data_IF_958069531760
#
_entry.id   IF_958069531760
#
_cell.length_a   1.000
_cell.length_b   1.000
_cell.length_c   1.000
_cell.angle_alpha   90.00
_cell.angle_beta   90.00
_cell.angle_gamma   90.00
#
_symmetry.space_group_name_H-M   'P 1'
#
loop_
_entity.id
_entity.type
_entity.pdbx_description
1 polymer ?
#
# COMPACT_ATOMS: atom_id res chain seq x y z
N UNK A 1 -7.33 15.50 -0.29
CA UNK A 1 -7.08 14.03 -0.50
C UNK A 1 -6.24 13.50 0.47
N UNK A 2 -6.49 12.53 1.26
CA UNK A 2 -5.50 11.57 2.44
C UNK A 2 -4.36 11.22 1.47
N UNK A 3 -3.55 11.08 2.60
CA UNK A 3 -1.90 10.60 1.83
C UNK A 3 -1.85 8.95 1.29
N UNK A 4 -1.15 8.94 0.54
CA UNK A 4 -1.03 7.60 0.00
C UNK A 4 -0.10 7.01 0.85
N UNK A 5 -0.23 5.74 1.85
CA UNK A 5 0.50 5.34 2.95
C UNK A 5 1.56 4.40 2.26
N UNK A 6 2.67 4.29 1.94
CA UNK A 6 3.92 3.10 1.60
C UNK A 6 5.00 2.61 2.52
N UNK A 7 4.89 1.12 2.36
CA UNK A 7 5.39 0.84 3.64
C UNK A 7 6.27 -0.07 2.48
N UNK A 8 7.64 -0.10 3.07
CA UNK A 8 8.46 -0.88 2.20
C UNK A 8 10.24 -0.68 2.85
N UNK A 9 10.78 -1.63 3.81
CA UNK A 9 12.22 -1.59 4.02
C UNK A 9 12.62 -1.11 3.09
N UNK A 10 13.04 -0.97 1.89
CA UNK A 10 14.06 -0.37 0.85
C UNK A 10 13.20 0.89 0.26
N UNK A 11 14.27 1.68 1.00
CA UNK A 11 14.59 3.11 1.13
C UNK A 11 14.33 3.39 -0.91
N UNK A 12 15.04 2.82 -1.76
CA UNK A 12 15.03 3.35 -3.27
C UNK A 12 13.97 3.13 -3.78
N UNK A 13 12.95 2.15 -2.87
CA UNK A 13 11.51 1.56 -3.95
C UNK A 13 10.35 2.98 -3.43
N UNK A 14 10.80 3.26 -1.74
CA UNK A 14 10.00 4.14 -1.55
C UNK A 14 10.15 5.61 -2.35
N UNK A 15 11.79 6.06 -2.54
CA UNK A 15 11.81 7.00 -3.18
C UNK A 15 11.19 7.61 -4.70
N UNK A 16 11.32 6.19 -5.69
CA UNK A 16 10.80 6.43 -6.71
C UNK A 16 9.61 6.52 -6.22
N UNK A 17 8.26 5.54 -5.61
CA UNK A 17 7.63 6.00 -5.81
C UNK A 17 7.07 7.19 -5.05
N UNK A 18 7.14 7.97 -4.05
CA UNK A 18 7.37 9.23 -3.85
C UNK A 18 7.14 10.23 -4.76
N UNK A 19 8.36 9.92 -5.45
CA UNK A 19 8.95 10.88 -6.88
C UNK A 19 7.91 10.97 -7.88
N UNK A 20 7.26 9.61 -8.14
CA UNK A 20 6.44 9.09 -9.45
C UNK A 20 4.93 10.20 -9.05
N UNK A 21 4.74 9.82 -7.51
CA UNK A 21 3.25 9.96 -7.10
C UNK A 21 3.44 11.87 -7.19
N UNK A 22 4.35 12.63 -6.56
CA UNK A 22 4.63 13.59 -6.46
C UNK A 22 4.65 14.54 -7.78
N UNK A 23 4.90 13.46 -9.22
CA UNK A 23 4.24 14.36 -10.28
C UNK A 23 3.23 14.60 -10.26
N UNK A 24 2.05 13.26 -10.13
CA UNK A 24 0.66 13.11 -10.31
C UNK A 24 -0.18 14.06 -8.88
N UNK A 25 0.72 14.82 -8.21
CA UNK A 25 0.00 15.96 -7.24
C UNK A 25 -0.61 15.28 -6.33
N UNK A 26 -0.12 13.93 -5.99
CA UNK A 26 -0.84 12.76 -5.05
C UNK A 26 0.26 12.81 -3.61
N UNK A 27 -0.37 13.07 -2.60
CA UNK A 27 0.36 13.12 -1.43
C UNK A 27 0.69 12.35 -0.82
N UNK A 28 2.08 11.66 -0.25
CA UNK A 28 2.62 10.20 -0.14
C UNK A 28 2.46 11.07 1.63
N UNK A 29 3.47 9.59 2.41
CA UNK A 29 3.88 9.37 3.58
C UNK A 29 4.44 7.94 3.60
N UNK A 30 5.53 7.84 4.35
CA UNK A 30 6.15 6.36 3.58
C UNK A 30 6.85 6.03 5.01
N UNK A 31 6.56 4.60 5.18
CA UNK A 31 7.07 3.80 6.64
C UNK A 31 7.72 2.63 6.38
N UNK A 32 8.68 2.05 6.84
CA UNK A 32 9.66 0.71 6.82
C UNK A 32 9.51 -0.40 7.12
N UNK A 33 8.67 0.15 7.98
CA UNK A 33 8.20 -0.99 8.97
C UNK A 33 6.50 -1.49 9.25
N UNK A 34 6.00 -2.69 9.60
CA UNK A 34 4.61 -2.69 9.17
C UNK A 34 3.94 -2.11 10.63
N UNK A 35 4.79 -2.13 12.03
CA UNK A 35 4.53 -1.57 13.36
C UNK A 35 4.46 -0.59 13.03
N UNK A 36 4.95 0.34 12.39
CA UNK A 36 4.87 2.11 12.34
C UNK A 36 3.23 2.58 11.64
N UNK A 37 3.17 1.54 10.31
CA UNK A 37 1.82 1.75 9.87
C UNK A 37 0.36 1.40 10.75
N UNK A 38 0.45 0.33 11.81
CA UNK A 38 -0.44 0.28 12.28
C UNK A 38 -0.41 0.86 13.64
N UNK A 39 0.40 1.32 14.15
CA UNK A 39 0.65 2.68 15.18
C UNK A 39 0.01 3.93 14.93
N UNK A 40 0.42 4.37 13.47
CA UNK A 40 -0.03 5.17 12.76
C UNK A 40 -1.62 5.19 12.53
N UNK A 41 -2.63 4.32 12.18
CA UNK A 41 -3.33 3.98 11.91
C UNK A 41 -4.45 4.20 13.30
N UNK A 42 -4.06 3.50 14.51
CA UNK A 42 -4.37 3.75 15.59
C UNK A 42 -4.26 4.96 16.76
N UNK A 43 -3.63 5.86 16.11
CA UNK A 43 -3.26 7.38 16.43
C UNK A 43 -4.07 8.14 15.83
N UNK A 44 -3.93 7.63 14.26
CA UNK A 44 -4.92 8.62 13.61
C UNK A 44 -6.67 8.81 13.34
N UNK A 45 -6.99 10.29 13.69
CA UNK A 45 -8.77 10.24 13.41
C UNK A 45 -9.10 9.73 11.90
N UNK A 46 -10.11 9.60 11.78
CA UNK A 46 -10.43 9.22 10.48
C UNK A 46 -10.17 10.29 9.20
N UNK A 47 -10.09 11.81 9.37
CA UNK A 47 -9.30 12.22 8.51
C UNK A 47 -8.03 12.53 8.02
N UNK A 48 -7.37 11.64 9.23
CA UNK A 48 -6.05 11.43 8.53
C UNK A 48 -5.66 9.97 8.84
N UNK A 49 -6.29 9.02 8.30
CA UNK A 49 -5.77 8.13 8.03
C UNK A 49 -5.52 7.93 6.07
N UNK A 50 -4.96 6.66 6.07
CA UNK A 50 -4.87 6.68 4.45
C UNK A 50 -6.08 7.15 3.31
N UNK A 51 -5.57 7.45 2.06
CA UNK A 51 -6.18 7.40 0.74
C UNK A 51 -6.19 5.95 0.44
N UNK A 52 -5.30 5.17 0.03
CA UNK A 52 -4.77 3.98 0.02
C UNK A 52 -3.60 3.36 0.76
N UNK A 53 -3.13 2.06 0.70
CA UNK A 53 -2.18 1.59 1.65
C UNK A 53 -1.34 0.46 0.13
N UNK A 54 -0.02 0.99 -0.26
CA UNK A 54 0.76 0.29 -0.52
C UNK A 54 1.86 -0.69 -0.36
N UNK A 55 2.19 -1.80 -0.03
CA UNK A 55 2.63 -2.61 0.94
C UNK A 55 3.90 -3.08 0.33
N UNK A 56 5.00 -3.22 0.69
CA UNK A 56 5.61 -4.77 0.47
C UNK A 56 5.55 -6.34 1.28
N UNK A 57 5.56 -7.11 0.82
CA UNK A 57 4.74 -8.48 1.09
C UNK A 57 6.03 -8.68 1.98
N UNK A 58 7.30 -8.59 1.65
CA UNK A 58 8.32 -9.29 2.92
C UNK A 58 9.02 -8.42 3.56
N UNK A 59 8.96 -7.67 4.90
CA UNK A 59 9.58 -7.15 5.70
C UNK A 59 9.98 -7.39 6.47
N UNK A 60 11.02 -6.90 7.02
CA UNK A 60 11.86 -7.82 8.81
C UNK A 60 10.92 -6.97 9.32
N UNK A 61 10.48 -7.82 10.54
CA UNK A 61 9.85 -7.79 11.54
C UNK A 61 8.46 -7.80 11.26
N UNK A 62 7.78 -8.45 9.68
CA UNK A 62 6.83 -8.93 9.96
C UNK A 62 6.56 -9.06 8.00
N UNK A 63 5.09 -9.51 7.44
CA UNK A 63 5.00 -9.97 6.67
C UNK A 63 3.64 -8.72 6.27
N UNK A 64 3.46 -8.22 5.05
CA UNK A 64 3.08 -7.69 4.46
C UNK A 64 1.44 -8.80 4.48
N UNK A 65 1.20 -9.40 4.30
CA UNK A 65 -0.02 -10.61 4.32
C UNK A 65 -0.66 -10.24 5.77
N UNK A 66 0.16 -10.18 6.89
CA UNK A 66 0.00 -9.96 7.83
C UNK A 66 -0.71 -8.83 8.01
N UNK A 67 0.26 -7.60 7.47
CA UNK A 67 -0.28 -6.15 7.70
C UNK A 67 -1.66 -5.72 7.07
N UNK A 68 -1.48 -6.57 5.81
CA UNK A 68 -3.00 -6.40 5.70
C UNK A 68 -4.16 -6.71 6.06
N UNK A 69 -4.18 -8.04 6.67
CA UNK A 69 -5.15 -8.35 7.61
C UNK A 69 -5.73 -7.12 8.64
N UNK A 70 -4.45 -6.93 9.78
CA UNK A 70 -5.02 -6.08 10.84
C UNK A 70 -5.54 -4.65 10.04
N UNK A 71 -5.10 -4.49 8.95
CA UNK A 71 -5.58 -3.34 8.55
C UNK A 71 -6.79 -3.55 7.97
N UNK A 72 -6.95 -4.59 6.56
CA UNK A 72 -8.99 -4.93 6.69
C UNK A 72 -9.70 -4.62 7.89
N UNK A 73 -8.98 -5.37 9.24
CA UNK A 73 -9.61 -5.21 10.23
C UNK A 73 -10.23 -3.53 10.53
N UNK A 74 -9.24 -2.40 10.74
CA UNK A 74 -9.37 -1.99 11.09
C UNK A 74 -10.40 -0.49 10.16
N UNK A 75 -9.89 -1.03 8.74
CA UNK A 75 -10.68 0.04 7.69
C UNK A 75 -10.73 -0.76 6.56
N UNK A 76 -11.94 -1.69 6.66
CA UNK A 76 -12.35 -2.79 5.44
C UNK A 76 -12.53 -2.09 4.06
N UNK A 77 -13.05 -0.99 3.97
CA UNK A 77 -13.12 -0.64 2.68
C UNK A 77 -11.79 0.22 2.27
N UNK A 78 -10.83 -0.02 2.96
CA UNK A 78 -9.33 0.77 2.27
C UNK A 78 -8.56 -0.17 1.46
N UNK A 79 -8.14 0.67 -0.16
CA UNK A 79 -7.63 -0.81 -1.00
C UNK A 79 -6.36 -0.69 -0.43
N UNK A 80 -5.86 -1.43 -0.78
CA UNK A 80 -4.17 -2.15 -0.29
C UNK A 80 -3.84 -2.87 -1.80
N UNK A 81 -2.77 -2.22 -2.28
CA UNK A 81 -1.78 -2.58 -2.88
C UNK A 81 -0.66 -3.67 -2.34
N UNK A 82 -0.54 -4.89 -2.97
CA UNK A 82 0.60 -5.66 -2.62
C UNK A 82 1.83 -5.58 -3.42
N UNK A 83 3.18 -4.83 -3.20
CA UNK A 83 4.14 -5.86 -4.28
C UNK A 83 5.12 -6.41 -3.43
N UNK A 84 5.19 -7.63 -4.60
CA UNK A 84 5.68 -8.71 -4.60
C UNK A 84 6.60 -8.66 -5.46
N UNK A 85 7.85 -9.86 -5.27
CA UNK A 85 8.67 -10.54 -5.95
C UNK A 85 7.77 -10.93 -7.56
N UNK A 86 8.39 -10.97 -8.74
CA UNK A 86 7.54 -11.95 -9.82
C UNK A 86 7.40 -13.05 -9.75
N UNK A 87 8.60 -13.80 -8.90
CA UNK A 87 8.31 -15.14 -8.67
C UNK A 87 7.97 -15.45 -7.44
N UNK A 88 6.55 -14.94 -6.83
CA UNK A 88 6.04 -14.78 -5.59
C UNK A 88 4.47 -14.83 -6.02
N UNK A 89 4.09 -16.16 -6.71
CA UNK A 89 2.50 -15.90 -7.03
C UNK A 89 1.54 -16.29 -5.98
N UNK A 90 2.30 -17.20 -4.97
CA UNK A 90 1.23 -18.14 -4.10
C UNK A 90 1.51 -16.84 -2.89
N UNK A 91 2.03 -15.78 -2.87
CA UNK A 91 2.02 -14.35 -1.91
C UNK A 91 0.93 -13.51 -3.04
N UNK A 92 0.91 -13.41 -4.02
CA UNK A 92 0.04 -12.81 -4.37
C UNK A 92 -1.60 -13.47 -4.59
N UNK A 93 -1.60 -14.54 -4.99
CA UNK A 93 -2.69 -15.42 -4.63
C UNK A 93 -2.96 -15.04 -2.77
N UNK A 94 -2.17 -15.12 -2.02
CA UNK A 94 -3.02 -15.43 -0.81
C UNK A 94 -3.02 -14.10 -0.57
N UNK A 95 -2.66 -12.52 -1.03
CA UNK A 95 -2.97 -11.26 -0.87
C UNK A 95 -4.45 -11.15 -1.43
N UNK A 96 -4.96 -11.43 -2.20
CA UNK A 96 -6.07 -11.22 -2.99
C UNK A 96 -7.06 -11.70 -2.11
N UNK A 97 -6.84 -13.18 -1.90
CA UNK A 97 -7.55 -13.89 -0.71
C UNK A 97 -7.91 -13.07 0.34
N UNK A 98 -7.30 -12.34 0.90
CA UNK A 98 -7.12 -11.63 2.42
C UNK A 98 -7.86 -10.23 1.59
N UNK A 99 -7.85 -10.24 0.66
CA UNK A 99 -9.01 -8.75 0.60
C UNK A 99 -7.79 -7.25 -0.39
N UNK A 100 -6.82 -7.65 -0.74
CA UNK A 100 -6.01 -7.17 -1.69
C UNK A 100 -6.37 -6.56 -2.86
N UNK A 101 -6.45 -4.95 -3.31
CA UNK A 101 -7.25 -4.30 -3.99
C UNK A 101 -6.75 -4.71 -5.39
N UNK A 102 -5.24 -5.10 -5.41
CA UNK A 102 -4.19 -5.34 -6.67
C UNK A 102 -2.99 -6.13 -6.25
N UNK A 103 -2.33 -6.39 -6.84
CA UNK A 103 -0.78 -6.83 -6.26
C UNK A 103 0.03 -6.40 -7.62
N UNK A 104 1.45 -5.66 -7.58
CA UNK A 104 2.09 -5.05 -8.47
C UNK A 104 3.85 -6.04 -8.28
N UNK A 105 3.97 -6.21 -9.31
CA UNK A 105 4.82 -7.45 -9.66
C UNK A 105 6.32 -6.65 -9.12
N UNK A 106 7.39 -6.66 -8.65
CA UNK A 106 8.58 -5.85 -8.80
C UNK A 106 9.72 -7.17 -9.98
N UNK A 107 10.72 -6.67 -10.58
CA UNK A 107 10.72 -5.09 -10.49
C UNK A 107 9.87 -4.83 -11.54
N UNK A 108 9.25 -3.47 -10.65
CA UNK A 108 7.72 -2.93 -11.91
C UNK A 108 7.98 -2.13 -12.49
N UNK A 109 6.73 -1.92 -13.56
CA UNK A 109 7.00 -0.69 -14.76
C UNK A 109 6.49 0.63 -14.18
N UNK A 110 7.27 1.58 -13.47
CA UNK A 110 6.76 2.94 -12.91
C UNK A 110 5.44 3.34 -13.57
N UNK A 111 4.90 3.53 -14.77
CA UNK A 111 3.60 4.09 -15.38
C UNK A 111 3.01 2.90 -14.96
N UNK A 112 3.17 2.04 -14.74
CA UNK A 112 2.03 0.86 -14.15
C UNK A 112 1.60 0.97 -12.93
N UNK A 113 2.49 1.11 -12.01
CA UNK A 113 2.61 1.13 -10.36
C UNK A 113 1.49 2.62 -10.45
N UNK A 114 1.65 3.84 -11.33
CA UNK A 114 0.95 5.00 -11.39
C UNK A 114 -0.66 4.94 -11.66
N UNK A 115 -0.42 3.82 -12.75
CA UNK A 115 -1.87 3.56 -13.10
C UNK A 115 -2.72 2.73 -11.83
N UNK A 116 -2.17 1.57 -11.34
CA UNK A 116 -2.65 0.68 -10.16
C UNK A 116 -3.12 1.84 -8.90
N UNK A 117 -2.36 2.88 -8.71
CA UNK A 117 -2.49 3.43 -7.68
C UNK A 117 -3.45 4.43 -7.87
N UNK A 118 -3.82 4.82 -9.00
CA UNK A 118 -4.89 6.00 -9.47
C UNK A 118 -6.02 5.07 -9.41
N UNK A 119 -6.20 3.99 -9.62
CA UNK A 119 -7.04 3.10 -9.80
C UNK A 119 -7.98 2.53 -8.22
N UNK A 120 -6.96 2.35 -7.70
CA UNK A 120 -7.12 2.63 -6.25
C UNK A 120 -7.79 3.57 -5.54
N UNK A 121 -7.22 4.71 -5.75
CA UNK A 121 -7.45 6.15 -5.18
C UNK A 121 -8.88 6.35 -5.67
N UNK A 122 -9.52 6.09 -7.07
CA UNK A 122 -10.39 6.22 -7.51
C UNK A 122 -11.79 4.84 -6.82
N UNK A 123 -11.39 3.61 -6.61
CA UNK A 123 -11.64 3.02 -5.64
C UNK A 123 -11.99 3.44 -4.55
N UNK A 124 -11.15 3.91 -3.93
CA UNK A 124 -11.94 4.71 -2.52
C UNK A 124 -12.42 6.00 -2.69
N UNK A 125 -12.89 6.53 -3.01
CA UNK A 125 -13.26 7.85 -3.57
C UNK A 125 -14.92 7.37 -4.01
N UNK A 126 -15.35 5.98 -4.21
CA UNK A 126 -16.65 5.84 -4.80
C UNK A 126 -17.44 5.44 -3.49
N UNK A 127 -16.47 4.82 -2.37
CA UNK A 127 -17.70 4.57 -1.17
C UNK A 127 -18.43 5.93 -0.57
N UNK A 128 -17.60 7.31 -0.64
CA UNK A 128 -17.75 8.37 0.04
C UNK A 128 -19.35 8.24 -0.56
#
# INVERSE_FOLDING_TARGET
>A
MKPIWIVDDDQSIRFVLEKALAREELPTRSFTHPQEVIAALDDASDSEGPQILVSDIRMPGGSGLDLLEQVKKRLPGLPVIIMTAFSDLDSAVSAFQGGAFEYLPKPFDLPKAVELIHRAVEESQREE
#
